data_IF_338039987692
#
_entry.id   IF_338039987692
#
_cell.length_a   1.000
_cell.length_b   1.000
_cell.length_c   1.000
_cell.angle_alpha   90.00
_cell.angle_beta   90.00
_cell.angle_gamma   90.00
#
_symmetry.space_group_name_H-M   'P 1'
#
loop_
_entity.id
_entity.type
_entity.pdbx_description
1 polymer ?
#
# COMPACT_ATOMS: atom_id res chain seq x y z
N UNK A 1 -21.07 -2.77 3.65
CA UNK A 1 -19.44 -2.32 3.93
C UNK A 1 -19.57 -1.15 2.49
N UNK A 2 -19.68 -0.15 2.69
CA UNK A 2 -19.89 0.78 1.45
C UNK A 2 -18.51 0.48 0.18
N UNK A 3 -18.70 0.44 -1.00
CA UNK A 3 -17.91 0.02 -2.23
C UNK A 3 -16.33 0.53 -2.45
N UNK A 4 -16.68 1.75 -1.98
CA UNK A 4 -15.55 2.70 -1.54
C UNK A 4 -14.46 2.19 -0.95
N UNK A 5 -14.89 1.74 0.46
CA UNK A 5 -14.11 1.30 0.78
C UNK A 5 -13.86 0.09 0.72
N UNK A 6 -14.46 -1.00 0.39
CA UNK A 6 -13.91 -2.32 -0.48
C UNK A 6 -13.03 -2.33 -1.45
N UNK A 7 -13.09 -1.10 -1.95
CA UNK A 7 -11.81 -0.89 -3.45
C UNK A 7 -11.00 -0.58 -2.70
N UNK A 8 -10.97 0.51 -1.77
CA UNK A 8 -9.52 1.06 -0.64
C UNK A 8 -9.06 -0.41 -0.06
N UNK A 9 -9.67 -1.01 0.43
CA UNK A 9 -9.31 -2.25 0.77
C UNK A 9 -8.10 -2.91 0.04
N UNK A 10 -8.90 -3.29 -1.04
CA UNK A 10 -8.41 -3.80 -2.38
C UNK A 10 -6.99 -3.54 -2.94
N UNK A 11 -7.35 -2.14 -3.12
CA UNK A 11 -6.02 -1.44 -3.20
C UNK A 11 -4.87 -1.32 -2.36
N UNK A 12 -5.05 -1.41 -1.19
CA UNK A 12 -3.94 -1.27 -0.26
C UNK A 12 -3.28 -2.87 -0.21
N UNK A 13 -4.52 -3.90 0.12
CA UNK A 13 -3.85 -5.42 -0.07
C UNK A 13 -3.11 -5.47 -1.13
N UNK A 14 -3.18 -4.97 -2.28
CA UNK A 14 -2.37 -5.34 -3.34
C UNK A 14 -1.30 -4.70 -3.73
N UNK A 15 -1.17 -3.51 -3.10
CA UNK A 15 0.11 -2.95 -3.11
C UNK A 15 0.94 -3.45 -2.10
N UNK A 16 0.01 -4.01 -0.57
CA UNK A 16 1.36 -4.36 0.04
C UNK A 16 1.85 -5.91 -0.26
N UNK A 17 0.81 -6.43 -1.04
CA UNK A 17 1.14 -7.80 -1.26
C UNK A 17 2.80 -7.26 -2.71
N UNK A 18 2.92 -6.60 -3.41
CA UNK A 18 3.21 -6.04 -4.37
C UNK A 18 4.78 -5.62 -4.08
N UNK A 19 5.01 -4.82 -2.65
CA UNK A 19 5.96 -4.23 -2.29
C UNK A 19 6.62 -5.52 -1.39
N UNK A 20 5.62 -6.13 -0.51
CA UNK A 20 6.34 -7.36 0.20
C UNK A 20 6.84 -8.44 -0.78
N UNK A 21 6.22 -9.11 -2.34
CA UNK A 21 7.07 -9.09 -3.05
C UNK A 21 8.45 -9.29 -3.63
N UNK A 22 8.46 -7.39 -4.37
CA UNK A 22 9.89 -6.91 -4.61
C UNK A 22 10.39 -6.97 -3.42
N UNK A 23 10.12 -7.07 -1.85
CA UNK A 23 11.17 -7.61 -1.13
C UNK A 23 11.76 -8.58 -0.81
N UNK A 24 11.28 -9.67 -0.87
CA UNK A 24 11.28 -10.68 -0.81
C UNK A 24 12.33 -11.63 -2.36
N UNK A 25 12.48 -10.53 -2.81
CA UNK A 25 12.99 -10.64 -4.31
C UNK A 25 14.57 -10.21 -4.27
N UNK A 26 14.49 -9.16 -3.53
CA UNK A 26 15.65 -8.33 -2.72
C UNK A 26 16.12 -9.17 -1.72
N UNK A 27 15.36 -9.58 -1.01
CA UNK A 27 16.08 -10.41 0.02
C UNK A 27 17.02 -11.68 -0.01
N UNK A 28 16.31 -12.49 -1.25
CA UNK A 28 17.26 -13.31 -2.22
C UNK A 28 18.27 -13.10 -2.56
N UNK A 29 18.43 -12.05 -3.62
CA UNK A 29 19.06 -11.69 -4.53
C UNK A 29 20.33 -11.34 -3.45
N UNK A 30 20.26 -10.31 -2.26
CA UNK A 30 21.19 -10.28 -1.56
C UNK A 30 21.83 -11.10 -0.94
N UNK A 31 21.67 -12.46 -1.00
CA UNK A 31 22.02 -13.68 -0.02
C UNK A 31 21.09 -13.62 1.45
N UNK A 32 20.64 -12.83 1.90
CA UNK A 32 19.66 -12.83 2.91
C UNK A 32 19.01 -13.97 3.34
N UNK A 33 18.54 -14.79 4.54
CA UNK A 33 17.97 -15.70 4.65
C UNK A 33 16.20 -15.02 4.84
N UNK A 34 15.18 -15.56 4.28
CA UNK A 34 13.63 -15.26 3.41
C UNK A 34 12.77 -15.38 5.23
N UNK A 35 13.17 -14.32 5.29
CA UNK A 35 12.59 -14.11 6.93
C UNK A 35 10.95 -13.75 6.63
N UNK A 36 9.98 -14.86 6.65
CA UNK A 36 8.75 -14.68 6.57
C UNK A 36 8.13 -13.45 7.60
N UNK A 37 8.48 -13.15 8.90
CA UNK A 37 7.99 -11.86 9.46
C UNK A 37 8.81 -10.70 9.01
N UNK A 38 9.31 -10.37 8.66
CA UNK A 38 9.76 -9.42 7.91
C UNK A 38 8.66 -8.82 6.67
N UNK A 39 8.74 -10.25 5.89
CA UNK A 39 7.84 -9.50 4.99
C UNK A 39 6.42 -9.17 5.15
N UNK A 40 5.57 -10.22 6.33
CA UNK A 40 4.56 -9.47 7.34
C UNK A 40 4.57 -8.18 7.06
N UNK A 41 5.94 -8.24 8.32
CA UNK A 41 5.45 -6.59 8.62
C UNK A 41 5.61 -5.64 7.75
N UNK A 42 6.69 -5.43 6.61
CA UNK A 42 6.79 -4.84 5.17
C UNK A 42 5.26 -4.68 4.98
N UNK A 43 5.02 -5.75 4.48
CA UNK A 43 3.21 -5.78 4.07
C UNK A 43 2.24 -5.12 4.71
N UNK A 44 2.36 -5.39 5.80
CA UNK A 44 1.14 -5.01 6.99
C UNK A 44 1.69 -3.39 7.47
N UNK A 45 2.79 -3.03 7.41
CA UNK A 45 2.89 -1.28 7.83
C UNK A 45 2.98 -0.48 6.33
N UNK A 46 3.63 -0.94 5.03
CA UNK A 46 3.08 -0.32 3.69
C UNK A 46 1.91 0.19 3.57
N UNK A 47 1.26 -1.65 3.22
CA UNK A 47 -0.33 -1.26 3.05
C UNK A 47 -0.87 -0.19 3.25
N UNK A 48 -1.25 -0.21 4.56
CA UNK A 48 -1.77 1.25 5.97
C UNK A 48 -1.37 2.67 5.07
N UNK A 49 -0.49 2.62 4.92
CA UNK A 49 0.83 3.65 5.05
C UNK A 49 0.06 4.10 3.36
N UNK A 50 0.20 3.07 2.09
CA UNK A 50 -0.08 3.87 1.02
C UNK A 50 -1.59 3.49 0.74
N UNK A 51 -2.38 3.10 1.48
CA UNK A 51 -3.83 3.20 1.50
C UNK A 51 -4.32 4.85 2.15
N UNK A 52 -3.66 5.55 3.37
CA UNK A 52 -3.59 6.87 3.97
C UNK A 52 -3.15 7.84 2.70
N UNK A 53 -1.83 7.70 2.42
CA UNK A 53 -1.41 8.46 1.32
C UNK A 53 -2.31 8.80 0.29
N UNK A 54 -2.99 7.58 -0.18
CA UNK A 54 -3.66 7.97 -1.32
C UNK A 54 -5.25 8.17 -1.17
N UNK A 55 -5.49 8.15 0.08
CA UNK A 55 -6.79 8.73 0.56
C UNK A 55 -6.55 10.16 1.00
N UNK A 56 -5.29 10.15 1.53
CA UNK A 56 -5.31 12.02 1.52
C UNK A 56 -5.09 12.70 0.07
N UNK A 57 -4.21 11.86 -0.67
CA UNK A 57 -4.29 12.51 -2.47
C UNK A 57 -5.47 12.52 -2.97
N UNK A 58 -6.35 11.73 -2.64
CA UNK A 58 -7.56 11.56 -3.43
C UNK A 58 -8.34 12.79 -2.68
N UNK A 59 -8.46 12.95 -1.45
CA UNK A 59 -9.05 14.06 -0.32
C UNK A 59 -8.22 15.59 -0.85
N UNK A 60 -7.33 15.26 -1.14
CA UNK A 60 -6.30 16.73 -1.66
C UNK A 60 -6.73 17.45 -3.12
N UNK A 61 -6.67 16.38 -3.98
CA UNK A 61 -7.25 16.37 -5.79
C UNK A 61 -8.67 16.38 -5.45
N UNK A 62 -9.53 16.34 -4.95
CA UNK A 62 -11.41 17.02 -4.74
C UNK A 62 -11.24 18.33 -4.05
N UNK A 63 -10.61 18.31 -3.21
CA UNK A 63 -10.35 20.01 -3.03
C UNK A 63 -9.42 20.77 -3.87
N UNK A 64 -8.91 20.05 -4.68
CA UNK A 64 -8.46 21.33 -5.76
C UNK A 64 -8.98 21.38 -7.02
N UNK A 65 -9.72 20.27 -7.36
CA UNK A 65 -11.09 20.14 -8.50
C UNK A 65 -11.91 21.25 -8.23
N UNK A 66 -12.42 21.56 -6.76
CA UNK A 66 -13.78 22.28 -6.15
C UNK A 66 -12.99 23.93 -6.37
N UNK A 67 -11.75 24.23 -5.96
CA UNK A 67 -11.08 25.00 -6.39
C UNK A 67 -11.16 26.25 -7.32
N UNK A 68 -10.68 25.41 -8.45
CA UNK A 68 -10.74 25.86 -9.97
C UNK A 68 -11.54 25.32 -10.60
N UNK A 69 -13.22 25.97 -10.28
CA UNK A 69 -14.16 25.83 -11.40
C UNK A 69 -14.60 26.91 -10.91
#
# INVERSE_FOLDING_TARGET
MNKKLRNLLKTSLINGLLYAVIMACFDYSDGLDFRICRFLINAMVIGPITGLIIFYSIKKQGTQEKSNK
#
